data_IF_468140985968
#
_entry.id   IF_468140985968
#
_cell.length_a   1.000
_cell.length_b   1.000
_cell.length_c   1.000
_cell.angle_alpha   90.00
_cell.angle_beta   90.00
_cell.angle_gamma   90.00
#
_symmetry.space_group_name_H-M   'P 1'
#
loop_
_entity.id
_entity.type
_entity.pdbx_description
1 polymer ?
#
# COMPACT_ATOMS: atom_id res chain seq x y z
N UNK A 1 -7.09 -47.99 -30.87
CA UNK A 1 -7.69 -47.14 -30.03
C UNK A 1 -7.58 -46.71 -28.87
N UNK A 2 -7.15 -45.45 -28.58
CA UNK A 2 -6.49 -45.10 -27.40
C UNK A 2 -5.51 -46.27 -26.67
N UNK A 3 -4.26 -45.41 -26.93
CA UNK A 3 -3.21 -45.53 -25.85
C UNK A 3 -3.37 -45.21 -24.47
N UNK A 4 -3.36 -46.21 -23.37
CA UNK A 4 -3.64 -45.50 -22.02
C UNK A 4 -2.34 -45.69 -22.03
N UNK A 5 -1.30 -44.43 -21.42
CA UNK A 5 -0.70 -44.34 -21.16
C UNK A 5 -0.14 -44.40 -19.76
N UNK A 6 -0.26 -45.91 -18.81
CA UNK A 6 -0.08 -45.57 -17.40
C UNK A 6 1.02 -44.91 -17.04
N UNK A 7 0.62 -43.57 -16.75
CA UNK A 7 1.52 -42.94 -15.86
C UNK A 7 2.00 -43.43 -14.58
N UNK A 8 3.10 -44.35 -14.54
CA UNK A 8 3.65 -44.59 -12.95
C UNK A 8 3.53 -43.60 -11.94
N UNK A 9 3.22 -44.20 -11.08
CA UNK A 9 3.00 -43.55 -9.97
C UNK A 9 3.92 -42.59 -9.09
N UNK A 10 5.60 -43.04 -9.77
CA UNK A 10 6.77 -42.71 -9.33
C UNK A 10 6.74 -40.87 -10.61
N UNK A 11 6.09 -41.04 -11.24
CA UNK A 11 6.44 -39.83 -12.35
C UNK A 11 4.64 -39.02 -11.84
N UNK A 12 3.47 -39.33 -11.49
CA UNK A 12 2.75 -38.77 -11.40
C UNK A 12 3.30 -37.85 -9.62
N UNK A 13 4.33 -38.84 -8.83
CA UNK A 13 4.91 -37.93 -7.86
C UNK A 13 6.23 -37.42 -7.81
N UNK A 14 6.63 -37.51 -9.21
CA UNK A 14 8.03 -36.21 -9.48
C UNK A 14 7.12 -35.30 -10.30
N UNK A 15 6.04 -35.36 -10.81
CA UNK A 15 5.46 -33.65 -11.13
C UNK A 15 4.64 -33.24 -9.84
N UNK A 16 4.36 -33.77 -8.91
CA UNK A 16 3.55 -33.13 -7.77
C UNK A 16 4.65 -32.59 -6.96
N UNK A 17 6.11 -33.32 -6.75
CA UNK A 17 7.14 -32.35 -6.16
C UNK A 17 7.90 -31.20 -6.91
N UNK A 18 7.52 -31.27 -8.02
CA UNK A 18 7.83 -30.18 -9.22
C UNK A 18 7.40 -28.83 -9.33
N UNK A 19 5.75 -29.48 -9.16
CA UNK A 19 4.71 -28.10 -8.95
C UNK A 19 4.56 -27.86 -7.44
N UNK A 20 4.87 -28.48 -6.52
CA UNK A 20 5.21 -28.16 -4.72
C UNK A 20 6.27 -27.00 -4.93
N UNK A 21 7.78 -27.29 -5.52
CA UNK A 21 8.63 -26.64 -5.96
C UNK A 21 8.47 -25.23 -6.35
N UNK A 22 7.43 -25.45 -7.58
CA UNK A 22 6.72 -24.29 -8.03
C UNK A 22 6.00 -23.57 -7.60
N UNK A 23 5.34 -23.91 -6.81
CA UNK A 23 4.31 -22.81 -5.62
C UNK A 23 5.01 -22.41 -4.28
N UNK A 24 6.36 -22.97 -3.84
CA UNK A 24 7.32 -22.61 -2.92
C UNK A 24 7.95 -21.40 -3.51
N UNK A 25 8.56 -21.37 -4.59
CA UNK A 25 9.32 -20.46 -5.41
C UNK A 25 8.24 -19.26 -5.84
N UNK A 26 7.03 -19.23 -6.17
CA UNK A 26 6.03 -17.99 -6.41
C UNK A 26 5.49 -17.67 -4.82
N UNK A 27 5.69 -18.65 -4.10
CA UNK A 27 5.69 -17.60 -2.80
C UNK A 27 6.61 -16.78 -2.01
N UNK A 28 8.27 -17.67 -2.26
CA UNK A 28 8.75 -16.50 -2.24
C UNK A 28 9.51 -15.61 -2.51
N UNK A 29 9.18 -15.68 -3.99
CA UNK A 29 8.90 -14.40 -4.98
C UNK A 29 7.59 -13.17 -4.44
N UNK A 30 6.59 -13.67 -4.59
CA UNK A 30 5.65 -12.72 -3.71
C UNK A 30 5.94 -12.27 -2.04
N UNK A 31 6.67 -12.82 -1.52
CA UNK A 31 7.12 -12.49 0.16
C UNK A 31 8.16 -11.47 -0.47
N UNK A 32 9.21 -11.90 -1.21
CA UNK A 32 10.31 -10.64 -1.51
C UNK A 32 9.56 -9.60 -2.67
N UNK A 33 8.97 -9.53 -3.22
CA UNK A 33 7.98 -8.39 -3.74
C UNK A 33 7.42 -7.33 -2.68
N UNK A 34 6.94 -7.97 -2.12
CA UNK A 34 5.62 -7.62 -0.83
C UNK A 34 6.99 -7.06 0.24
N UNK A 35 8.16 -7.38 0.26
CA UNK A 35 9.27 -6.89 0.98
C UNK A 35 9.79 -5.68 0.46
N UNK A 36 10.39 -5.80 -0.51
CA UNK A 36 10.39 -4.23 -1.85
C UNK A 36 9.49 -3.39 -2.04
N UNK A 37 8.20 -3.90 -1.84
CA UNK A 37 7.26 -2.66 -2.04
C UNK A 37 6.74 -2.11 -0.36
N UNK A 38 7.05 -3.11 0.76
CA UNK A 38 7.11 -1.96 2.29
C UNK A 38 8.48 -0.98 2.50
N UNK A 39 9.41 -1.80 1.52
CA UNK A 39 10.61 -0.61 1.69
C UNK A 39 9.75 0.95 1.04
N UNK A 40 9.50 0.53 0.18
CA UNK A 40 8.62 1.86 -0.35
C UNK A 40 7.66 2.48 -0.02
N UNK A 41 6.88 1.75 1.07
CA UNK A 41 5.51 2.43 1.03
C UNK A 41 6.57 3.16 2.33
N UNK A 42 7.25 3.02 3.05
CA UNK A 42 7.98 3.39 4.00
C UNK A 42 8.06 5.40 3.67
N UNK A 43 8.57 5.13 2.19
CA UNK A 43 9.01 6.43 1.67
C UNK A 43 8.28 7.15 0.69
N UNK A 44 6.95 7.02 1.01
CA UNK A 44 5.90 7.90 0.49
C UNK A 44 5.90 8.80 1.25
N UNK A 45 6.12 10.27 1.07
CA UNK A 45 5.56 11.48 1.84
C UNK A 45 4.79 12.22 0.74
N UNK A 46 4.21 12.95 1.50
CA UNK A 46 3.14 13.71 0.78
C UNK A 46 3.25 15.46 1.56
N UNK A 47 3.24 16.18 0.86
CA UNK A 47 3.47 17.58 1.15
C UNK A 47 1.72 17.76 2.06
N UNK A 48 1.87 18.95 2.12
CA UNK A 48 0.17 19.94 3.00
C UNK A 48 -0.65 19.97 2.32
N UNK A 49 -0.48 19.97 0.52
CA UNK A 49 -0.75 20.51 -0.67
C UNK A 49 -1.36 19.10 -1.06
N UNK A 50 -0.80 18.04 -1.45
CA UNK A 50 -1.18 16.87 -1.46
C UNK A 50 -2.27 16.04 -0.80
N UNK A 51 -1.94 16.43 0.33
CA UNK A 51 -2.79 15.93 1.97
C UNK A 51 -4.41 16.40 1.93
N UNK A 52 -4.54 17.94 1.60
CA UNK A 52 -5.83 18.98 1.39
C UNK A 52 -6.22 18.23 -0.26
N UNK A 53 -5.44 17.67 -1.13
CA UNK A 53 -6.34 17.51 -2.50
C UNK A 53 -6.61 15.87 -2.34
N UNK A 54 -6.16 15.30 -1.78
CA UNK A 54 -6.40 14.08 -1.95
C UNK A 54 -7.54 13.74 -0.37
N UNK A 55 -7.20 14.35 0.61
CA UNK A 55 -8.46 13.48 1.31
C UNK A 55 -9.67 14.77 1.12
N UNK A 56 -9.12 16.08 0.61
CA UNK A 56 -10.62 16.75 0.18
C UNK A 56 -10.84 17.60 1.60
N UNK A 57 -9.69 17.95 2.12
CA UNK A 57 -9.74 18.87 3.42
C UNK A 57 -9.02 19.81 3.32
N UNK A 58 -9.81 21.12 4.03
CA UNK A 58 -9.17 22.61 4.35
C UNK A 58 -7.90 22.59 5.28
N UNK A 59 -7.29 23.69 4.93
CA UNK A 59 -5.64 23.92 5.68
C UNK A 59 -6.06 24.46 7.72
N UNK A 60 -7.40 24.43 7.10
CA UNK A 60 -8.06 24.92 8.58
C UNK A 60 -7.88 22.96 9.79
N UNK A 61 -8.61 22.41 9.10
CA UNK A 61 -8.47 20.90 9.14
C UNK A 61 -7.33 20.43 9.79
N UNK A 62 -6.59 20.30 8.00
CA UNK A 62 -5.47 19.66 8.57
C UNK A 62 -4.60 20.46 9.74
N UNK A 63 -4.11 21.50 10.08
CA UNK A 63 -4.08 21.96 11.14
C UNK A 63 -4.52 21.81 12.60
N UNK A 64 -5.82 21.35 12.62
CA UNK A 64 -6.55 20.92 13.93
C UNK A 64 -5.77 19.05 13.94
N UNK A 65 -6.05 18.38 12.92
CA UNK A 65 -4.78 17.39 12.94
C UNK A 65 -3.32 16.94 13.40
N UNK A 66 -2.77 18.49 12.81
CA UNK A 66 -1.47 18.85 13.35
C UNK A 66 -1.51 18.79 15.25
N UNK A 67 -2.30 19.63 15.54
CA UNK A 67 -2.53 20.49 16.87
C UNK A 67 -2.91 19.41 18.05
N UNK A 68 -3.85 18.06 17.53
CA UNK A 68 -4.56 16.77 17.83
C UNK A 68 -3.64 15.98 17.98
N UNK A 69 -2.27 16.05 16.79
CA UNK A 69 -1.70 15.22 17.17
C UNK A 69 -2.64 13.72 16.11
N UNK A 70 -3.25 13.68 15.49
CA UNK A 70 -4.38 13.07 15.54
C UNK A 70 -3.37 11.93 13.97
N UNK A 71 -2.96 13.11 13.00
CA UNK A 71 -1.48 12.44 12.00
C UNK A 71 -0.24 12.56 12.37
N UNK A 72 0.88 11.79 11.72
CA UNK A 72 2.18 11.81 11.76
C UNK A 72 2.81 12.92 10.76
N UNK A 73 3.72 14.12 11.49
CA UNK A 73 4.07 14.76 10.31
C UNK A 73 5.61 15.28 11.01
N UNK A 74 6.23 15.97 9.72
CA UNK A 74 7.75 16.03 9.98
C UNK A 74 8.11 17.37 9.15
N UNK A 75 8.46 18.17 9.90
CA UNK A 75 9.22 19.31 9.44
C UNK A 75 10.58 19.21 8.30
N UNK A 76 10.68 19.65 6.88
CA UNK A 76 11.82 19.49 6.14
C UNK A 76 12.51 20.95 5.99
N UNK A 77 11.24 21.77 6.00
CA UNK A 77 12.04 23.48 6.49
C UNK A 77 11.04 24.07 7.11
N UNK A 78 11.41 25.68 7.54
CA UNK A 78 10.19 26.49 8.49
C UNK A 78 8.82 26.07 7.77
N UNK A 79 8.63 26.32 6.43
CA UNK A 79 7.43 26.07 5.59
C UNK A 79 6.87 25.04 5.29
N UNK A 80 7.82 24.04 4.99
CA UNK A 80 7.71 22.76 4.40
C UNK A 80 7.58 21.36 5.15
N UNK A 81 6.03 21.01 5.42
CA UNK A 81 5.53 19.99 6.48
C UNK A 81 5.34 18.93 5.28
N UNK A 82 5.71 17.38 5.54
CA UNK A 82 5.78 16.19 4.97
C UNK A 82 5.07 15.20 5.95
N UNK A 83 4.24 14.31 5.12
CA UNK A 83 3.11 13.10 5.97
C UNK A 83 3.43 12.04 5.56
N UNK A 84 4.12 11.20 6.41
CA UNK A 84 4.38 9.94 5.90
C UNK A 84 2.88 9.11 5.54
N UNK A 85 3.23 8.90 4.30
CA UNK A 85 1.64 8.20 3.80
C UNK A 85 1.29 6.75 4.73
N UNK A 86 1.68 5.79 4.80
CA UNK A 86 1.61 5.08 5.87
C UNK A 86 0.77 5.43 7.31
N UNK A 87 1.49 6.48 8.05
CA UNK A 87 0.73 7.13 9.17
C UNK A 87 -0.38 8.11 8.65
N UNK A 88 -0.77 8.36 7.54
CA UNK A 88 -2.00 9.21 7.25
C UNK A 88 -2.90 8.38 6.84
N UNK A 89 -2.90 7.36 6.21
CA UNK A 89 -3.51 5.95 5.82
C UNK A 89 -3.85 5.09 7.07
N UNK A 90 -3.39 5.69 7.86
CA UNK A 90 -3.50 4.64 9.65
C UNK A 90 -4.48 5.95 10.01
N UNK A 91 -4.25 6.88 10.33
CA UNK A 91 -5.34 7.30 10.76
C UNK A 91 -6.30 7.95 10.64
N UNK A 92 -6.49 8.05 9.26
CA UNK A 92 -8.09 8.28 8.01
C UNK A 92 -8.16 6.88 8.49
N UNK A 93 -8.00 5.28 8.31
CA UNK A 93 -8.29 4.24 8.61
C UNK A 93 -8.63 3.74 10.25
N UNK A 94 -8.15 4.71 11.06
CA UNK A 94 -9.06 4.21 12.47
C UNK A 94 -9.72 5.40 12.95
N UNK A 95 -10.24 6.39 11.75
CA UNK A 95 -10.89 7.40 12.05
C UNK A 95 -10.29 8.60 13.17
N UNK A 96 -8.76 8.42 13.64
CA UNK A 96 -8.32 9.19 14.12
C UNK A 96 -8.21 10.94 13.34
N UNK A 97 -8.29 10.86 12.07
CA UNK A 97 -8.43 11.59 11.12
C UNK A 97 -9.49 12.11 10.91
N UNK A 98 -10.61 12.92 11.62
CA UNK A 98 -11.95 12.24 11.00
C UNK A 98 -12.58 13.58 11.37
N UNK A 99 -13.99 14.31 11.16
CA UNK A 99 -15.00 15.21 11.12
C UNK A 99 -16.02 15.13 10.80
N UNK A 100 -17.11 16.16 11.32
CA UNK A 100 -18.44 16.02 10.90
C UNK A 100 -18.42 16.34 9.23
N UNK A 101 -19.16 14.73 8.40
CA UNK A 101 -19.48 15.23 7.22
C UNK A 101 -17.66 14.76 6.36
N UNK A 102 -16.68 14.23 7.19
CA UNK A 102 -15.71 13.33 6.12
C UNK A 102 -15.95 12.43 5.85
N UNK A 103 -15.93 12.36 4.60
CA UNK A 103 -16.14 10.97 3.37
C UNK A 103 -14.69 10.10 3.58
N UNK A 104 -14.94 9.18 4.61
CA UNK A 104 -13.91 8.51 4.90
C UNK A 104 -13.24 7.00 3.63
N UNK A 105 -14.00 6.73 3.42
CA UNK A 105 -13.84 5.75 2.27
C UNK A 105 -13.45 6.37 0.88
N UNK A 106 -14.32 7.36 0.41
CA UNK A 106 -13.64 8.48 -0.91
C UNK A 106 -12.28 8.56 -0.47
N UNK A 107 -11.73 9.33 0.81
CA UNK A 107 -10.60 9.42 0.93
C UNK A 107 -9.89 8.68 1.15
N UNK A 108 -9.92 6.95 1.55
CA UNK A 108 -9.01 5.92 1.87
C UNK A 108 -9.32 5.74 0.12
N UNK A 109 -10.01 5.48 -0.27
CA UNK A 109 -9.97 5.32 -2.31
C UNK A 109 -9.11 5.98 -2.68
N UNK A 110 -9.00 7.70 -2.76
CA UNK A 110 -7.88 8.88 -3.54
C UNK A 110 -7.10 8.23 -2.63
N UNK A 111 -6.56 7.76 -1.94
CA UNK A 111 -5.17 7.80 -1.25
C UNK A 111 -5.14 6.75 -1.61
N UNK A 112 -5.29 4.97 -2.26
CA UNK A 112 -4.56 4.06 -2.57
C UNK A 112 -4.64 4.30 -4.15
N UNK A 113 -5.32 5.01 -4.59
CA UNK A 113 -5.09 5.47 -6.36
C UNK A 113 -4.11 6.35 -6.32
N UNK A 114 -4.00 7.26 -5.32
CA UNK A 114 -2.71 8.01 -5.19
C UNK A 114 -1.18 6.53 -5.70
N UNK A 115 -1.17 5.77 -4.33
CA UNK A 115 -0.28 4.83 -4.25
C UNK A 115 0.12 4.22 -5.27
N UNK A 116 -1.38 3.56 -5.82
CA UNK A 116 -1.26 2.71 -7.40
C UNK A 116 -0.70 3.94 -8.55
N UNK A 117 -1.13 5.06 -8.23
CA UNK A 117 -0.20 6.00 -9.03
C UNK A 117 1.18 6.44 -9.32
N UNK A 118 1.45 6.26 -8.17
CA UNK A 118 2.71 6.14 -7.38
C UNK A 118 4.02 4.85 -8.30
N UNK A 119 3.32 3.85 -7.55
CA UNK A 119 3.91 2.64 -8.38
C UNK A 119 3.85 2.55 -9.86
N UNK A 120 3.08 2.75 -10.47
CA UNK A 120 2.80 3.25 -12.27
C UNK A 120 4.03 3.66 -12.53
N UNK A 121 4.03 4.92 -11.96
CA UNK A 121 5.26 5.75 -12.33
C UNK A 121 6.44 5.73 -12.23
N UNK A 122 7.11 4.76 -11.29
CA UNK A 122 8.26 4.22 -11.22
C UNK A 122 8.53 2.42 -12.02
N UNK A 123 7.55 2.14 -12.46
CA UNK A 123 8.10 1.01 -13.81
C UNK A 123 8.25 1.16 -15.11
N UNK A 124 8.19 2.31 -15.22
CA UNK A 124 8.44 2.58 -16.61
C UNK A 124 9.93 3.47 -17.14
#
# INVERSE_FOLDING_TARGET
>A
MMDTEIYSDEHLLAELHSLKESIDRIADFILEMKRDYSVLDEKIELNSTDVMRLLGISRASLARWRNARAIPFRYVSSNHVVYPFKGLYIAVKTGRASFKGFRRVEALQRLNAYKDGILKGYMG
#
